data_IF_464966677026
#
_entry.id   IF_464966677026
#
_cell.length_a   1.000
_cell.length_b   1.000
_cell.length_c   1.000
_cell.angle_alpha   90.00
_cell.angle_beta   90.00
_cell.angle_gamma   90.00
#
_symmetry.space_group_name_H-M   'P 1'
#
loop_
_entity.id
_entity.type
_entity.pdbx_description
1 polymer ?
#
# COMPACT_ATOMS: atom_id res chain seq x y z
N UNK A 1 -60.06 -7.48 35.69
CA UNK A 1 -58.40 -7.95 35.03
C UNK A 1 -58.55 -7.04 33.40
N UNK A 2 -59.58 -7.78 32.74
CA UNK A 2 -59.94 -6.81 31.23
C UNK A 2 -59.41 -5.90 30.65
N UNK A 3 -59.91 -4.67 32.21
CA UNK A 3 -59.91 -3.29 31.86
C UNK A 3 -58.64 -2.85 32.06
N UNK A 4 -57.79 -3.55 32.70
CA UNK A 4 -55.86 -3.29 32.47
C UNK A 4 -55.67 -3.78 31.24
N UNK A 5 -56.08 -4.67 30.86
CA UNK A 5 -55.33 -5.09 29.08
C UNK A 5 -56.16 -4.44 28.37
N UNK A 6 -57.20 -3.55 28.43
CA UNK A 6 -57.23 -2.81 27.25
C UNK A 6 -56.50 -1.61 27.75
N UNK A 7 -56.47 -0.96 28.44
CA UNK A 7 -55.72 -0.02 28.62
C UNK A 7 -54.41 0.05 28.33
N UNK A 8 -53.92 -1.68 28.40
CA UNK A 8 -52.60 -1.51 27.89
C UNK A 8 -51.99 -1.63 26.90
N UNK A 9 -53.26 -2.16 26.40
CA UNK A 9 -52.77 -2.57 24.72
C UNK A 9 -52.96 -1.39 23.86
N UNK A 10 -54.02 -0.18 24.23
CA UNK A 10 -54.13 1.19 23.90
C UNK A 10 -52.95 2.00 24.19
N UNK A 11 -52.12 1.90 25.07
CA UNK A 11 -50.99 2.62 25.55
C UNK A 11 -49.73 1.97 24.05
N UNK A 12 -49.87 0.99 24.18
CA UNK A 12 -49.02 0.27 23.26
C UNK A 12 -49.19 0.27 21.81
N UNK A 13 -50.34 0.60 20.86
CA UNK A 13 -50.43 1.52 19.85
C UNK A 13 -50.09 3.08 19.90
N UNK A 14 -50.22 3.46 20.94
CA UNK A 14 -49.66 5.39 21.20
C UNK A 14 -47.95 4.98 20.39
N UNK A 15 -47.30 4.24 20.75
CA UNK A 15 -45.80 3.89 20.39
C UNK A 15 -46.24 3.47 18.52
N UNK A 16 -46.31 4.65 18.16
CA UNK A 16 -45.74 4.77 16.19
C UNK A 16 -44.09 4.67 16.68
N UNK A 17 -43.37 4.29 15.79
CA UNK A 17 -42.21 4.02 15.42
C UNK A 17 -41.64 5.49 14.66
N UNK A 18 -40.88 5.34 15.17
CA UNK A 18 -39.96 7.09 14.78
C UNK A 18 -39.56 6.76 13.71
N UNK A 19 -39.93 8.34 12.79
CA UNK A 19 -40.03 7.97 11.68
C UNK A 19 -38.48 7.98 10.94
N UNK A 20 -37.99 7.42 10.27
CA UNK A 20 -36.62 7.16 10.04
C UNK A 20 -36.15 7.96 9.14
N UNK A 21 -34.74 8.61 9.56
CA UNK A 21 -33.94 9.58 9.33
C UNK A 21 -33.75 9.27 8.10
N UNK A 22 -33.94 10.05 7.08
CA UNK A 22 -33.51 10.02 5.51
C UNK A 22 -32.04 10.25 5.62
N UNK A 23 -30.65 10.03 5.48
CA UNK A 23 -29.66 9.92 5.37
C UNK A 23 -29.61 11.03 3.75
N UNK A 24 -28.92 12.26 3.09
CA UNK A 24 -28.74 12.61 2.08
C UNK A 24 -27.98 11.56 1.28
N UNK A 25 -28.18 11.78 -0.34
CA UNK A 25 -27.44 10.59 -0.81
C UNK A 25 -25.95 10.90 -0.81
N UNK A 26 -25.17 9.78 -0.75
CA UNK A 26 -23.99 9.89 -1.22
C UNK A 26 -23.35 10.94 -1.98
N UNK A 27 -22.25 11.18 -2.32
CA UNK A 27 -21.89 12.39 -3.41
C UNK A 27 -21.62 11.73 -4.63
N UNK A 28 -21.47 11.48 -5.46
CA UNK A 28 -21.42 10.83 -6.87
C UNK A 28 -20.11 10.49 -6.77
N UNK A 29 -19.25 11.65 -6.44
CA UNK A 29 -17.56 11.37 -6.86
C UNK A 29 -16.98 11.94 -5.07
N UNK A 30 -16.08 10.92 -4.49
CA UNK A 30 -15.61 11.38 -3.29
C UNK A 30 -13.65 11.01 -3.94
N UNK A 31 -13.18 12.23 -4.32
CA UNK A 31 -12.03 12.74 -4.25
C UNK A 31 -10.91 11.81 -3.08
N UNK A 32 -10.44 10.66 -3.31
CA UNK A 32 -9.78 9.52 -2.48
C UNK A 32 -8.38 10.26 -2.68
N UNK A 33 -7.68 10.98 -2.17
CA UNK A 33 -5.94 10.90 -2.10
C UNK A 33 -5.33 9.13 -2.37
N UNK A 34 -4.92 9.38 -3.61
CA UNK A 34 -4.11 8.04 -3.68
C UNK A 34 -2.93 8.27 -3.38
N UNK A 35 -2.11 7.47 -2.67
CA UNK A 35 -0.31 7.92 -2.95
C UNK A 35 0.13 7.12 -3.65
N UNK A 36 0.58 7.74 -5.04
CA UNK A 36 1.39 7.12 -5.80
C UNK A 36 2.88 7.21 -5.50
N UNK A 37 3.30 5.77 -5.38
CA UNK A 37 4.95 6.12 -4.82
C UNK A 37 6.09 5.80 -6.25
N UNK A 38 7.20 6.64 -5.48
CA UNK A 38 7.58 6.74 -6.35
C UNK A 38 8.41 4.99 -7.28
N UNK A 39 8.53 4.96 -8.27
CA UNK A 39 8.85 4.26 -9.09
C UNK A 39 10.91 3.71 -9.26
N UNK A 40 11.14 2.56 -8.66
CA UNK A 40 12.49 2.72 -8.49
C UNK A 40 13.18 2.74 -9.57
N UNK A 41 14.24 3.60 -9.96
CA UNK A 41 14.40 2.84 -11.34
C UNK A 41 15.55 2.02 -11.81
N UNK A 42 15.28 1.02 -12.93
CA UNK A 42 15.51 -0.18 -13.22
C UNK A 42 16.83 0.06 -13.37
N UNK A 43 17.66 0.89 -13.47
CA UNK A 43 19.19 0.88 -12.95
C UNK A 43 19.66 -0.11 -11.39
N UNK A 44 18.77 0.74 -10.87
CA UNK A 44 18.78 0.04 -9.51
C UNK A 44 18.47 -0.97 -9.26
N UNK A 45 17.55 -2.36 -9.90
CA UNK A 45 17.30 -3.23 -9.87
C UNK A 45 18.06 -4.55 -10.79
N UNK A 46 19.13 -3.72 -11.31
CA UNK A 46 19.88 -4.36 -12.39
C UNK A 46 20.57 -5.32 -11.62
N UNK A 47 20.65 -6.84 -12.25
CA UNK A 47 21.12 -7.76 -11.82
C UNK A 47 22.79 -7.73 -12.17
N UNK A 48 23.89 -7.99 -11.44
CA UNK A 48 25.05 -7.75 -12.06
C UNK A 48 25.14 -9.10 -12.50
N UNK A 49 26.41 -9.26 -13.14
CA UNK A 49 26.60 -10.78 -13.74
C UNK A 49 28.33 -10.69 -13.78
N UNK A 50 29.25 -11.77 -13.48
CA UNK A 50 30.22 -12.32 -13.31
C UNK A 50 30.23 -13.58 -13.42
N UNK A 51 31.94 -13.77 -13.79
CA UNK A 51 32.01 -15.13 -14.14
C UNK A 51 31.84 -16.45 -12.78
N UNK A 52 31.18 -17.21 -13.07
CA UNK A 52 30.75 -17.62 -11.36
C UNK A 52 32.03 -19.16 -11.47
N UNK A 53 31.62 -19.94 -12.34
CA UNK A 53 32.34 -21.04 -12.30
C UNK A 53 33.87 -20.45 -13.82
N UNK A 54 34.81 -20.92 -13.64
CA UNK A 54 35.86 -21.30 -14.54
C UNK A 54 37.32 -21.84 -14.07
N UNK A 55 38.02 -22.32 -15.13
CA UNK A 55 39.08 -23.28 -14.26
C UNK A 55 40.07 -22.52 -13.17
N UNK A 56 40.40 -23.51 -12.15
CA UNK A 56 41.38 -23.27 -11.14
C UNK A 56 42.38 -21.72 -11.24
N UNK A 57 42.81 -22.03 -12.69
CA UNK A 57 43.81 -20.69 -12.43
C UNK A 57 43.12 -19.51 -12.59
N UNK A 58 41.49 -19.57 -13.24
CA UNK A 58 40.95 -18.03 -13.13
C UNK A 58 40.45 -17.68 -11.82
N UNK A 59 40.61 -18.02 -10.72
CA UNK A 59 40.02 -17.92 -9.05
C UNK A 59 40.17 -16.33 -8.96
N UNK A 60 41.08 -15.62 -9.82
CA UNK A 60 40.95 -14.15 -9.19
C UNK A 60 40.08 -13.50 -9.95
N UNK A 61 39.97 -13.51 -11.12
CA UNK A 61 38.64 -13.28 -12.00
C UNK A 61 37.78 -13.73 -11.54
N UNK A 62 37.22 -14.52 -11.19
CA UNK A 62 36.26 -15.40 -10.21
C UNK A 62 35.67 -14.44 -8.81
N UNK A 63 37.01 -14.18 -8.27
CA UNK A 63 36.41 -14.03 -7.04
C UNK A 63 36.27 -12.11 -6.74
N UNK A 64 37.12 -11.95 -7.92
CA UNK A 64 37.31 -10.44 -8.14
C UNK A 64 36.29 -9.74 -8.81
N UNK A 65 35.53 -10.56 -9.66
CA UNK A 65 33.95 -10.44 -10.30
C UNK A 65 33.15 -10.35 -9.58
N UNK A 66 32.85 -11.20 -8.41
CA UNK A 66 31.76 -11.88 -7.33
C UNK A 66 32.16 -10.15 -6.04
N UNK A 67 33.49 -9.63 -6.14
CA UNK A 67 33.19 -8.81 -5.04
C UNK A 67 32.48 -7.57 -5.65
N UNK A 68 33.27 -6.93 -6.82
CA UNK A 68 32.74 -6.01 -7.49
C UNK A 68 31.00 -5.92 -7.61
N UNK A 69 30.39 -6.74 -8.10
CA UNK A 69 28.83 -7.37 -7.61
C UNK A 69 28.55 -6.94 -6.12
N UNK A 70 29.40 -7.70 -5.21
CA UNK A 70 28.66 -7.47 -3.89
C UNK A 70 28.65 -5.67 -3.74
N UNK A 71 29.58 -5.21 -4.05
CA UNK A 71 29.84 -3.60 -3.58
C UNK A 71 28.69 -3.11 -4.96
N UNK A 72 28.05 -3.20 -6.05
CA UNK A 72 27.41 -2.53 -6.61
C UNK A 72 25.85 -3.07 -6.17
N UNK A 73 25.82 -4.62 -5.58
CA UNK A 73 24.66 -4.66 -5.06
C UNK A 73 24.39 -3.77 -3.78
N UNK A 74 25.44 -3.70 -2.64
CA UNK A 74 25.59 -2.28 -1.72
C UNK A 74 25.37 -1.49 -1.90
N UNK A 75 25.73 -0.61 -2.61
CA UNK A 75 25.51 0.81 -3.70
C UNK A 75 23.72 0.83 -4.08
N UNK A 76 23.85 -0.19 -4.64
CA UNK A 76 22.14 -0.31 -5.18
C UNK A 76 20.57 -0.50 -4.15
N UNK A 77 21.22 -1.05 -2.82
CA UNK A 77 20.65 -1.08 -2.12
C UNK A 77 20.46 0.26 -1.61
N UNK A 78 21.69 0.97 -1.22
CA UNK A 78 21.97 2.27 -0.52
C UNK A 78 21.22 3.17 -1.53
N UNK A 79 20.96 3.17 -2.66
CA UNK A 79 20.36 4.25 -3.49
C UNK A 79 18.40 4.22 -2.96
N UNK A 80 18.71 2.73 -3.36
CA UNK A 80 16.92 2.45 -2.79
C UNK A 80 16.49 2.64 -1.69
N UNK A 81 17.00 2.66 -0.78
CA UNK A 81 16.55 3.55 0.61
C UNK A 81 16.72 4.62 0.54
N UNK A 82 17.15 5.17 -0.28
CA UNK A 82 17.01 7.17 0.02
C UNK A 82 15.86 7.02 -0.86
N UNK A 83 14.90 6.28 -2.01
CA UNK A 83 13.57 7.05 -2.45
C UNK A 83 12.75 6.20 -2.30
N UNK A 84 12.56 4.55 -2.11
CA UNK A 84 11.67 4.41 -1.73
C UNK A 84 10.70 4.41 -0.23
N UNK A 85 9.32 4.48 -0.97
CA UNK A 85 8.23 4.88 0.39
C UNK A 85 7.89 6.57 0.12
N UNK A 86 8.64 7.30 -0.62
CA UNK A 86 8.75 8.33 -1.03
C UNK A 86 7.23 8.90 -1.71
N UNK A 87 6.28 9.84 -1.85
CA UNK A 87 5.55 9.61 -2.88
C UNK A 87 6.37 10.61 -4.24
N UNK A 88 5.15 10.59 -4.78
CA UNK A 88 5.54 10.80 -6.21
C UNK A 88 5.82 12.47 -5.94
N UNK A 89 6.62 13.37 -6.28
CA UNK A 89 6.39 14.82 -6.03
C UNK A 89 5.04 14.86 -6.97
N UNK A 90 4.19 15.82 -6.77
CA UNK A 90 3.18 16.19 -7.57
C UNK A 90 4.22 17.48 -8.78
N UNK A 91 3.61 16.56 -10.13
CA UNK A 91 3.89 17.73 -11.18
C UNK A 91 2.98 19.08 -11.25
N UNK A 92 3.32 19.54 -10.51
CA UNK A 92 2.57 21.16 -10.33
C UNK A 92 2.61 21.47 -11.76
N UNK A 93 1.21 22.64 -12.46
CA UNK A 93 0.76 22.45 -13.97
C UNK A 93 2.32 23.78 -14.05
#
# INVERSE_FOLDING_TARGET
MRLIVIAASALLTACQSAVPKQNPPAPAVLQVPVATYVPIDAALTKRCSWVRDDRPSAVFDVSNGRKRCLERYEAQFDAIEQVQGKPVPDKGP
#
